data_IF_571464725550
#
_entry.id   IF_571464725550
#
_cell.length_a   1.000
_cell.length_b   1.000
_cell.length_c   1.000
_cell.angle_alpha   90.00
_cell.angle_beta   90.00
_cell.angle_gamma   90.00
#
_symmetry.space_group_name_H-M   'P 1'
#
loop_
_entity.id
_entity.type
_entity.pdbx_description
1 polymer ?
#
# COMPACT_ATOMS: atom_id res chain seq x y z
N UNK A 1 -23.99 -28.06 45.48
CA UNK A 1 -23.35 -27.08 45.34
C UNK A 1 -22.38 -26.94 45.49
N UNK A 2 -20.87 -26.80 45.10
CA UNK A 2 -19.69 -27.25 45.19
C UNK A 2 -19.60 -25.56 45.02
N UNK A 3 -19.30 -25.07 46.34
CA UNK A 3 -18.85 -23.15 46.66
C UNK A 3 -17.17 -23.54 46.00
N UNK A 4 -16.81 -22.43 45.12
CA UNK A 4 -15.24 -22.41 44.92
C UNK A 4 -14.78 -22.03 46.33
N UNK A 5 -13.11 -22.91 46.53
CA UNK A 5 -12.76 -22.09 47.91
C UNK A 5 -11.98 -20.63 47.35
N UNK A 6 -12.08 -20.27 48.41
CA UNK A 6 -11.62 -18.99 48.49
C UNK A 6 -9.94 -18.82 48.27
N UNK A 7 -9.32 -19.91 47.90
CA UNK A 7 -7.81 -19.82 47.30
C UNK A 7 -8.43 -19.66 46.05
N UNK A 8 -8.85 -20.21 45.79
CA UNK A 8 -9.50 -20.35 43.66
C UNK A 8 -9.37 -19.14 43.43
N UNK A 9 -10.24 -18.32 43.99
CA UNK A 9 -11.13 -16.98 43.48
C UNK A 9 -9.61 -16.14 43.40
N UNK A 10 -9.27 -15.69 44.22
CA UNK A 10 -7.75 -14.84 44.74
C UNK A 10 -6.96 -14.94 43.24
N UNK A 11 -6.59 -16.56 42.98
CA UNK A 11 -5.45 -17.39 41.80
C UNK A 11 -6.25 -16.63 40.90
N UNK A 12 -7.75 -17.01 40.39
CA UNK A 12 -8.30 -15.78 39.38
C UNK A 12 -8.30 -14.46 39.07
N UNK A 13 -8.34 -13.97 40.32
CA UNK A 13 -8.68 -12.56 40.67
C UNK A 13 -6.47 -11.63 40.19
N UNK A 14 -5.90 -13.06 40.20
CA UNK A 14 -4.48 -12.38 40.46
C UNK A 14 -3.71 -12.80 38.85
N UNK A 15 -4.79 -13.86 38.18
CA UNK A 15 -4.60 -13.90 36.68
C UNK A 15 -5.49 -12.96 35.87
N UNK A 16 -6.80 -12.87 35.94
CA UNK A 16 -7.08 -11.58 35.42
C UNK A 16 -6.52 -10.32 35.42
N UNK A 17 -5.88 -10.05 37.05
CA UNK A 17 -4.76 -8.62 37.51
C UNK A 17 -3.12 -8.99 36.47
N UNK A 18 -2.90 -9.97 36.16
CA UNK A 18 -1.88 -10.49 35.47
C UNK A 18 -2.03 -10.82 34.19
N UNK A 19 -2.92 -10.77 33.80
CA UNK A 19 -3.55 -10.48 32.49
C UNK A 19 -3.91 -9.15 31.85
N UNK A 20 -2.96 -7.91 32.48
CA UNK A 20 -3.07 -7.25 31.80
C UNK A 20 -2.20 -7.45 30.22
N UNK A 21 -2.99 -7.45 29.17
CA UNK A 21 -2.94 -7.35 28.22
C UNK A 21 -2.15 -6.45 27.80
N UNK A 22 -0.79 -7.60 27.07
CA UNK A 22 0.46 -6.65 26.77
C UNK A 22 -0.41 -6.10 25.80
N UNK A 23 -0.74 -4.91 26.27
CA UNK A 23 -0.96 -3.55 25.07
C UNK A 23 -0.13 -3.79 23.63
N UNK A 24 -0.55 -4.22 22.62
CA UNK A 24 0.45 -4.23 21.24
C UNK A 24 0.95 -2.67 21.59
N UNK A 25 2.42 -1.52 21.28
CA UNK A 25 2.42 -0.48 21.48
C UNK A 25 1.88 0.08 20.22
N UNK A 26 1.23 0.29 19.55
CA UNK A 26 0.41 0.97 18.77
C UNK A 26 1.14 2.30 17.81
N UNK A 27 1.54 2.63 16.83
CA UNK A 27 1.88 3.43 15.78
C UNK A 27 0.89 4.29 16.30
N UNK A 28 1.59 5.79 17.09
CA UNK A 28 0.54 7.07 17.02
C UNK A 28 1.10 7.75 15.85
N UNK A 29 -0.01 7.71 15.08
CA UNK A 29 -0.53 9.48 14.09
C UNK A 29 -0.46 10.51 14.64
N UNK A 30 0.47 11.06 14.18
CA UNK A 30 -0.06 12.80 14.51
C UNK A 30 -0.76 13.37 13.48
N UNK A 31 -1.55 14.69 13.41
CA UNK A 31 -1.63 15.70 12.23
C UNK A 31 -1.06 16.36 12.13
N UNK A 32 -0.74 16.66 10.62
CA UNK A 32 -0.20 17.97 10.02
C UNK A 32 -0.33 19.23 11.35
N UNK A 33 -0.88 19.93 11.77
CA UNK A 33 -1.39 20.70 12.57
C UNK A 33 -1.02 20.86 13.77
N UNK A 34 -0.76 19.47 14.45
CA UNK A 34 0.03 19.03 15.68
C UNK A 34 1.34 18.83 15.70
N UNK A 35 2.02 18.46 14.70
CA UNK A 35 3.58 18.61 14.44
C UNK A 35 4.02 20.19 14.26
N UNK A 36 3.04 20.96 13.53
CA UNK A 36 3.50 22.14 13.13
C UNK A 36 3.35 22.90 14.95
N UNK A 37 2.27 22.39 15.48
CA UNK A 37 2.51 23.55 16.77
C UNK A 37 3.18 23.09 17.65
N UNK A 38 3.86 21.76 18.06
CA UNK A 38 4.66 21.31 18.68
C UNK A 38 5.82 22.22 17.98
N UNK A 39 6.38 22.07 16.58
CA UNK A 39 7.88 22.48 16.32
C UNK A 39 7.83 24.26 16.71
N UNK A 40 6.74 24.57 16.64
CA UNK A 40 6.72 26.06 16.41
C UNK A 40 6.89 26.91 18.38
N UNK A 41 5.82 25.66 19.21
CA UNK A 41 6.69 25.89 20.73
C UNK A 41 7.82 25.51 20.92
N UNK A 42 8.59 24.60 20.80
CA UNK A 42 10.09 24.32 20.80
C UNK A 42 10.87 25.25 20.09
N UNK A 43 11.21 26.15 19.51
CA UNK A 43 12.25 26.81 19.25
C UNK A 43 11.42 28.21 20.53
N UNK A 44 10.71 28.12 21.61
CA UNK A 44 11.07 28.60 22.93
C UNK A 44 11.17 28.14 23.72
N UNK A 45 11.73 26.27 23.92
CA UNK A 45 11.72 25.58 24.86
C UNK A 45 12.85 24.71 24.88
N UNK A 46 13.24 24.16 26.20
CA UNK A 46 13.94 23.04 25.51
C UNK A 46 13.27 21.57 25.21
N UNK A 47 13.80 20.84 24.77
CA UNK A 47 13.83 19.51 23.89
C UNK A 47 13.17 19.05 25.10
N UNK A 48 13.51 18.87 26.29
CA UNK A 48 13.13 17.99 27.57
C UNK A 48 11.66 18.22 28.03
N UNK A 49 11.49 19.68 27.97
CA UNK A 49 10.41 20.80 28.58
C UNK A 49 9.35 19.80 27.61
N UNK A 50 9.29 20.56 26.06
CA UNK A 50 8.64 20.22 25.26
C UNK A 50 7.80 18.82 25.12
N UNK A 51 8.93 17.70 24.96
CA UNK A 51 8.24 15.89 25.12
C UNK A 51 7.44 15.94 26.48
N UNK A 52 7.99 16.82 27.14
CA UNK A 52 6.91 16.23 28.86
C UNK A 52 5.61 16.81 28.52
N UNK A 53 5.59 18.25 28.08
CA UNK A 53 4.28 18.76 28.14
C UNK A 53 3.49 18.81 27.09
N UNK A 54 3.82 17.92 25.74
CA UNK A 54 3.37 17.51 25.06
C UNK A 54 2.75 16.10 24.78
N UNK A 55 3.43 15.27 25.89
CA UNK A 55 3.41 13.91 25.74
C UNK A 55 4.17 13.02 24.50
N UNK A 56 5.02 13.72 23.88
CA UNK A 56 5.25 13.12 22.79
C UNK A 56 6.84 12.58 22.74
N UNK A 57 7.55 11.35 22.43
CA UNK A 57 8.67 10.70 22.81
C UNK A 57 9.61 12.01 22.16
N UNK A 58 10.84 12.18 22.68
CA UNK A 58 12.00 12.73 23.02
C UNK A 58 12.13 11.98 21.28
N UNK A 59 12.40 10.71 20.36
CA UNK A 59 12.92 10.32 19.80
C UNK A 59 11.88 10.89 18.33
N UNK A 60 10.80 11.10 18.58
CA UNK A 60 9.35 11.67 17.99
C UNK A 60 9.76 12.80 17.39
N UNK A 61 10.09 13.59 18.56
CA UNK A 61 10.32 15.20 17.91
C UNK A 61 11.61 14.98 17.59
N UNK A 62 13.09 14.84 17.64
CA UNK A 62 13.89 14.61 16.85
C UNK A 62 13.68 14.42 15.25
N UNK A 63 12.94 13.44 15.52
CA UNK A 63 13.00 12.84 13.82
C UNK A 63 11.82 14.24 13.40
N UNK A 64 11.22 14.76 13.84
CA UNK A 64 10.47 15.86 13.21
C UNK A 64 11.26 17.44 12.90
N UNK A 65 12.22 17.39 13.87
CA UNK A 65 13.14 18.45 14.06
C UNK A 65 14.00 18.55 12.51
N UNK A 66 14.34 16.90 12.59
CA UNK A 66 14.91 17.20 11.05
C UNK A 66 14.10 17.09 9.97
N UNK A 67 12.92 16.63 10.06
CA UNK A 67 11.56 16.95 8.95
C UNK A 67 11.15 18.29 8.74
N UNK A 68 11.48 19.42 9.86
CA UNK A 68 10.62 20.37 9.78
C UNK A 68 10.18 20.88 8.76
N UNK A 69 11.02 21.77 7.47
CA UNK A 69 11.30 21.88 6.60
C UNK A 69 10.04 21.28 5.66
N UNK A 70 10.35 19.79 5.33
CA UNK A 70 9.21 19.19 4.90
C UNK A 70 7.86 18.87 5.15
N UNK A 71 7.74 19.12 6.64
CA UNK A 71 6.32 19.35 7.38
C UNK A 71 5.51 20.78 7.48
N UNK A 72 6.40 22.02 7.38
CA UNK A 72 6.13 23.20 6.90
C UNK A 72 5.84 23.38 5.51
N UNK A 73 6.51 23.18 4.53
CA UNK A 73 6.11 22.86 2.78
C UNK A 73 4.89 22.30 2.78
N UNK A 74 4.49 21.43 3.52
CA UNK A 74 3.38 20.58 3.08
C UNK A 74 1.87 21.54 3.02
N UNK A 75 1.38 21.69 1.54
CA UNK A 75 0.76 22.44 1.26
C UNK A 75 -1.49 21.53 1.25
N UNK A 76 -1.00 20.06 1.64
CA UNK A 76 -2.04 19.76 1.87
C UNK A 76 -2.87 20.06 2.77
N UNK A 77 -4.53 19.28 3.45
CA UNK A 77 -4.95 19.41 4.79
C UNK A 77 -4.21 19.62 5.80
N UNK A 78 -4.12 19.89 7.02
CA UNK A 78 -3.94 19.92 8.23
C UNK A 78 -4.23 19.16 9.28
N UNK A 79 -5.48 18.48 8.82
CA UNK A 79 -6.05 17.25 9.66
C UNK A 79 -5.76 15.95 9.19
N UNK A 80 -4.84 15.42 7.88
CA UNK A 80 -4.04 14.71 7.32
C UNK A 80 -3.04 14.12 8.60
N UNK A 81 -3.44 13.06 8.68
CA UNK A 81 -2.48 12.31 9.97
C UNK A 81 -1.12 12.44 8.99
N UNK A 82 -0.16 12.55 9.66
CA UNK A 82 1.11 12.28 8.92
C UNK A 82 1.59 10.81 8.66
N UNK A 83 1.06 10.26 8.15
CA UNK A 83 1.37 8.61 7.81
C UNK A 83 2.67 8.86 6.93
N UNK A 84 3.79 8.16 6.66
CA UNK A 84 5.09 7.92 6.02
C UNK A 84 4.36 7.80 4.44
N UNK A 85 5.07 8.79 3.30
CA UNK A 85 4.18 8.64 2.38
C UNK A 85 4.64 6.60 2.29
N UNK A 86 3.31 6.23 1.19
CA UNK A 86 3.42 4.95 0.88
C UNK A 86 4.69 4.81 0.15
N UNK A 87 4.72 3.20 -0.29
CA UNK A 87 6.29 2.90 -0.98
C UNK A 87 6.25 3.59 -2.19
N UNK A 88 7.52 4.64 -2.76
CA UNK A 88 7.42 5.01 -3.78
C UNK A 88 6.52 4.29 -5.11
N UNK A 89 6.13 5.10 -5.95
CA UNK A 89 6.28 3.91 -7.24
C UNK A 89 7.63 3.40 -7.85
N UNK A 90 7.33 1.81 -8.43
CA UNK A 90 8.88 1.44 -8.80
C UNK A 90 9.32 1.50 -9.67
N UNK A 91 7.70 2.07 -10.70
CA UNK A 91 7.82 1.97 -12.51
C UNK A 91 8.77 3.10 -12.81
N UNK A 92 9.42 3.68 -13.18
CA UNK A 92 9.86 5.00 -13.85
C UNK A 92 9.08 5.77 -14.61
N UNK A 93 8.29 4.68 -15.64
CA UNK A 93 7.14 5.86 -16.44
C UNK A 93 6.14 5.20 -15.99
N UNK A 94 5.08 5.65 -14.82
CA UNK A 94 4.14 5.38 -14.57
C UNK A 94 3.27 6.11 -15.41
N UNK A 95 3.75 7.52 -15.63
CA UNK A 95 2.51 8.69 -16.48
C UNK A 95 2.13 8.03 -18.13
N UNK A 96 3.40 7.51 -18.74
CA UNK A 96 2.81 6.41 -19.64
C UNK A 96 2.19 5.49 -19.70
N UNK A 97 2.69 4.83 -18.75
CA UNK A 97 1.42 3.23 -18.32
C UNK A 97 0.06 3.78 -18.53
N UNK A 98 0.23 4.70 -17.12
CA UNK A 98 -1.07 5.77 -16.88
C UNK A 98 -2.21 5.49 -18.20
N UNK A 99 -1.21 6.55 -19.03
CA UNK A 99 -1.90 6.85 -20.21
C UNK A 99 -2.47 6.18 -21.22
N UNK A 100 -1.66 4.84 -21.39
CA UNK A 100 -2.28 3.41 -22.04
C UNK A 100 -3.16 3.13 -21.24
N UNK A 101 -3.23 2.69 -20.09
CA UNK A 101 -4.31 2.44 -19.03
C UNK A 101 -5.50 3.05 -19.47
N UNK A 102 -5.87 4.62 -19.48
CA UNK A 102 -6.55 5.30 -19.82
C UNK A 102 -7.28 5.25 -21.49
N UNK A 103 -6.06 5.09 -22.43
CA UNK A 103 -6.87 4.78 -23.57
C UNK A 103 -7.50 3.76 -23.88
N UNK A 104 -7.12 2.73 -23.15
CA UNK A 104 -7.32 0.89 -23.38
C UNK A 104 -8.78 1.15 -23.17
N UNK A 105 -9.46 1.80 -22.29
CA UNK A 105 -10.25 2.01 -21.25
C UNK A 105 -10.94 3.06 -22.40
N UNK A 106 -10.65 3.68 -22.94
CA UNK A 106 -11.26 4.61 -24.29
C UNK A 106 -11.85 4.14 -24.82
N UNK A 107 -11.18 3.10 -25.90
CA UNK A 107 -11.27 2.30 -26.59
C UNK A 107 -12.08 0.62 -26.70
N UNK A 108 -12.64 0.52 -25.27
CA UNK A 108 -13.29 -0.42 -24.72
C UNK A 108 -12.71 -1.72 -24.90
N UNK A 109 -11.27 -1.67 -24.65
CA UNK A 109 -10.35 -2.80 -24.53
C UNK A 109 -10.06 -3.21 -22.82
N UNK A 110 -10.14 -4.64 -23.27
CA UNK A 110 -10.12 -5.45 -22.13
C UNK A 110 -8.86 -5.41 -20.93
N UNK A 111 -8.97 -4.06 -20.36
CA UNK A 111 -7.38 -3.89 -19.37
C UNK A 111 -7.28 -4.83 -18.86
N UNK A 112 -6.16 -5.94 -19.03
CA UNK A 112 -5.73 -6.71 -17.89
C UNK A 112 -4.01 -6.98 -17.41
N UNK A 113 -3.63 -7.25 -16.08
CA UNK A 113 -2.13 -7.14 -15.97
C UNK A 113 -1.12 -7.73 -16.85
N UNK A 114 -1.85 -8.53 -17.95
CA UNK A 114 -0.90 -9.53 -19.19
C UNK A 114 -0.85 -8.34 -20.34
N UNK A 115 -2.07 -6.91 -21.02
CA UNK A 115 -1.86 -6.05 -21.61
C UNK A 115 -1.25 -5.44 -21.25
N UNK A 116 -0.95 -4.77 -19.61
CA UNK A 116 -0.52 -4.43 -19.20
C UNK A 116 1.52 -4.44 -19.48
N UNK A 117 1.78 -5.92 -19.00
CA UNK A 117 2.92 -6.26 -19.10
C UNK A 117 3.55 -6.29 -20.83
N UNK A 118 2.56 -6.48 -21.45
CA UNK A 118 3.07 -6.56 -22.89
C UNK A 118 3.30 -5.03 -23.55
N UNK A 119 2.53 -4.11 -23.14
CA UNK A 119 2.55 -2.67 -22.98
C UNK A 119 4.27 -2.44 -22.57
N UNK A 120 4.74 -2.60 -21.23
CA UNK A 120 6.06 -2.89 -20.92
C UNK A 120 6.93 -3.65 -21.45
N UNK A 121 6.51 -4.91 -21.71
CA UNK A 121 7.92 -5.30 -22.98
C UNK A 121 8.56 -4.59 -23.99
N UNK A 122 6.63 -4.30 -24.85
CA UNK A 122 7.17 -3.53 -26.05
C UNK A 122 7.58 -2.50 -25.62
N UNK A 123 7.66 -1.43 -25.08
CA UNK A 123 7.83 -0.20 -24.70
C UNK A 123 8.90 0.30 -23.66
N UNK A 124 9.45 -0.80 -22.91
CA UNK A 124 10.67 -0.83 -21.98
C UNK A 124 11.38 -1.81 -21.70
N UNK A 125 11.62 -2.44 -23.11
CA UNK A 125 12.30 -3.95 -22.55
C UNK A 125 13.81 -3.74 -21.75
N UNK A 126 14.63 -2.46 -21.94
CA UNK A 126 15.87 -2.67 -21.29
C UNK A 126 15.61 -2.51 -19.53
N UNK A 127 14.73 -1.80 -19.37
CA UNK A 127 13.99 -1.46 -18.04
C UNK A 127 13.48 -2.68 -17.83
N UNK A 128 12.68 -3.41 -18.40
CA UNK A 128 12.21 -4.82 -18.14
C UNK A 128 13.27 -6.12 -17.35
N UNK A 129 14.43 -6.00 -18.68
CA UNK A 129 15.69 -6.81 -18.48
C UNK A 129 16.19 -6.63 -17.00
N UNK A 130 16.77 -5.37 -16.93
CA UNK A 130 17.16 -5.25 -15.47
C UNK A 130 16.50 -5.10 -14.08
N UNK A 131 15.06 -5.37 -14.55
CA UNK A 131 13.69 -5.23 -12.99
C UNK A 131 14.19 -7.12 -13.06
N UNK A 132 14.00 -7.93 -14.06
CA UNK A 132 14.25 -8.93 -13.87
C UNK A 132 15.80 -9.84 -13.35
N UNK A 133 16.77 -9.09 -13.17
CA UNK A 133 18.07 -9.40 -13.13
C UNK A 133 18.27 -9.23 -11.43
N UNK A 134 18.45 -10.90 -10.84
CA UNK A 134 18.73 -11.09 -9.47
C UNK A 134 17.23 -11.76 -8.90
N UNK A 135 16.38 -12.00 -10.12
CA UNK A 135 15.05 -12.46 -9.02
C UNK A 135 15.18 -14.37 -9.46
N UNK A 136 14.69 -14.85 -8.85
CA UNK A 136 15.40 -16.38 -8.50
C UNK A 136 14.76 -17.30 -10.24
N UNK A 137 13.83 -17.09 -10.41
CA UNK A 137 13.39 -18.07 -11.83
C UNK A 137 12.16 -16.87 -12.84
N UNK A 138 12.26 -17.72 -13.79
CA UNK A 138 11.75 -16.66 -14.98
C UNK A 138 10.07 -16.41 -14.50
N UNK A 139 9.29 -17.48 -14.29
CA UNK A 139 8.33 -17.60 -13.59
C UNK A 139 7.92 -16.79 -12.50
N UNK A 140 9.22 -16.58 -11.95
CA UNK A 140 8.09 -15.48 -10.59
C UNK A 140 8.57 -14.24 -10.54
N UNK A 141 9.77 -14.02 -11.46
CA UNK A 141 9.72 -12.61 -12.42
C UNK A 141 9.12 -11.88 -12.61
N UNK A 142 8.40 -12.85 -13.59
CA UNK A 142 6.88 -12.89 -14.50
C UNK A 142 5.56 -12.17 -13.82
N UNK A 143 5.67 -13.05 -12.78
CA UNK A 143 4.14 -13.11 -11.45
C UNK A 143 4.67 -11.99 -11.04
N UNK A 144 5.98 -11.57 -10.47
CA UNK A 144 6.71 -10.03 -9.60
C UNK A 144 6.61 -8.98 -10.69
N UNK A 145 6.15 -8.77 -11.60
CA UNK A 145 6.02 -8.03 -12.31
C UNK A 145 4.55 -7.45 -12.54
N UNK A 146 3.56 -8.84 -12.98
CA UNK A 146 2.67 -8.61 -12.78
C UNK A 146 1.49 -8.08 -11.85
N UNK A 147 1.87 -8.25 -10.60
CA UNK A 147 1.79 -7.80 -9.12
C UNK A 147 1.98 -6.50 -8.86
N UNK A 148 3.26 -5.50 -9.67
CA UNK A 148 3.87 -4.40 -9.85
C UNK A 148 2.95 -3.42 -10.31
N UNK A 149 2.40 -4.41 -11.46
CA UNK A 149 1.44 -3.61 -12.41
C UNK A 149 -0.21 -3.36 -11.98
N UNK A 150 -0.44 -4.34 -11.13
CA UNK A 150 -1.81 -4.29 -10.52
C UNK A 150 -1.58 -3.51 -9.58
N UNK A 151 -0.56 -3.34 -8.48
CA UNK A 151 -0.85 -2.24 -7.61
C UNK A 151 -0.38 -0.77 -8.12
N UNK A 152 0.34 -0.62 -9.27
CA UNK A 152 -0.35 0.52 -9.94
C UNK A 152 -0.83 1.21 -10.27
N UNK A 153 -1.80 0.16 -11.48
CA UNK A 153 -3.49 0.24 -11.77
C UNK A 153 -4.16 0.37 -10.27
N UNK A 154 -4.43 0.02 -9.12
CA UNK A 154 -4.87 -0.03 -8.42
C UNK A 154 -4.75 1.66 -7.74
N UNK A 155 -3.53 2.20 -7.58
CA UNK A 155 -3.06 3.41 -6.52
C UNK A 155 -3.81 4.28 -8.06
N UNK A 156 -3.67 4.22 -9.21
CA UNK A 156 -4.52 5.13 -10.13
C UNK A 156 -6.19 5.05 -10.25
N UNK A 157 -6.33 4.31 -9.07
CA UNK A 157 -7.78 4.00 -8.71
C UNK A 157 -8.63 2.82 -10.17
N UNK A 158 -7.70 2.15 -10.78
CA UNK A 158 -8.18 0.99 -11.26
C UNK A 158 -8.39 -0.40 -10.79
N UNK A 159 -9.93 -0.62 -10.94
CA UNK A 159 -10.32 -1.70 -9.93
C UNK A 159 -10.40 -3.21 -11.01
N UNK A 160 -9.97 -4.26 -10.11
CA UNK A 160 -10.36 -5.48 -11.02
C UNK A 160 -11.62 -5.49 -10.73
N UNK A 161 -12.02 -6.11 -11.70
CA UNK A 161 -13.23 -7.02 -11.10
C UNK A 161 -13.03 -8.45 -11.81
N UNK A 162 -13.91 -9.10 -10.80
CA UNK A 162 -13.77 -10.48 -11.11
C UNK A 162 -14.80 -10.64 -12.14
N UNK A 163 -14.38 -11.90 -13.43
CA UNK A 163 -15.93 -12.02 -14.56
C UNK A 163 -16.84 -11.99 -13.80
N UNK A 164 -17.85 -11.72 -13.40
CA UNK A 164 -19.23 -12.10 -12.93
C UNK A 164 -19.89 -12.59 -14.29
N UNK A 165 -20.27 -14.14 -14.17
CA UNK A 165 -20.96 -15.43 -14.62
C UNK A 165 -21.80 -14.62 -16.32
N UNK A 166 -22.58 -12.99 -16.14
CA UNK A 166 -23.34 -12.72 -16.62
C UNK A 166 -22.35 -11.57 -18.20
N UNK A 167 -21.21 -12.05 -17.85
CA UNK A 167 -20.58 -10.46 -18.90
C UNK A 167 -19.46 -11.51 -19.85
N UNK A 168 -19.78 -12.97 -19.65
CA UNK A 168 -18.76 -13.48 -20.45
C UNK A 168 -19.08 -13.54 -22.08
N UNK A 169 -19.81 -13.44 -22.65
CA UNK A 169 -19.83 -13.16 -24.48
C UNK A 169 -19.52 -12.17 -24.77
N UNK A 170 -18.98 -10.64 -24.04
CA UNK A 170 -18.12 -10.08 -24.57
C UNK A 170 -16.62 -10.16 -24.96
N UNK A 171 -15.99 -11.32 -23.85
CA UNK A 171 -14.69 -11.16 -23.46
C UNK A 171 -14.22 -12.70 -24.51
N UNK A 172 -15.63 -13.36 -25.18
CA UNK A 172 -15.13 -14.76 -25.57
C UNK A 172 -14.47 -14.27 -27.39
N UNK A 173 -15.50 -13.38 -27.64
CA UNK A 173 -15.37 -12.55 -29.05
C UNK A 173 -13.92 -12.40 -28.97
N UNK A 174 -12.96 -11.69 -28.38
CA UNK A 174 -11.89 -11.14 -28.37
C UNK A 174 -10.39 -12.07 -27.99
N UNK A 175 -11.51 -13.03 -27.32
CA UNK A 175 -10.51 -13.75 -26.79
C UNK A 175 -9.50 -14.65 -27.87
N UNK A 176 -10.98 -15.64 -29.30
CA UNK A 176 -10.70 -16.35 -29.77
C UNK A 176 -9.46 -15.49 -31.31
N UNK A 177 -9.50 -14.36 -31.36
CA UNK A 177 -8.80 -13.60 -32.58
C UNK A 177 -7.33 -13.33 -32.07
N UNK A 178 -6.88 -13.37 -30.72
CA UNK A 178 -5.77 -13.61 -30.78
C UNK A 178 -4.50 -14.76 -30.23
N UNK A 179 -5.45 -15.93 -30.78
CA UNK A 179 -4.98 -17.19 -30.44
C UNK A 179 -4.05 -18.05 -31.64
N UNK A 180 -3.12 -17.29 -31.72
CA UNK A 180 -1.81 -17.53 -31.65
C UNK A 180 -0.15 -17.37 -30.74
N UNK A 181 -0.68 -18.51 -29.92
CA UNK A 181 0.39 -19.24 -29.14
C UNK A 181 0.10 -19.95 -27.81
N UNK A 182 -0.08 -20.71 -28.02
CA UNK A 182 -0.09 -21.86 -26.54
C UNK A 182 -0.92 -21.69 -25.68
N UNK A 183 -1.58 -23.33 -25.26
CA UNK A 183 -2.36 -23.66 -24.33
C UNK A 183 -2.37 -24.00 -23.06
N UNK A 184 -2.27 -22.99 -22.01
CA UNK A 184 -2.28 -22.58 -20.49
C UNK A 184 -3.43 -22.36 -20.09
N UNK A 185 -3.83 -23.44 -19.18
CA UNK A 185 -4.83 -23.58 -17.89
C UNK A 185 -5.78 -22.20 -17.70
N UNK A 186 -7.62 -22.19 -17.40
CA UNK A 186 -8.25 -21.02 -17.32
C UNK A 186 -7.95 -20.84 -16.20
N UNK A 187 -7.29 -20.04 -16.40
CA UNK A 187 -7.07 -18.76 -14.76
C UNK A 187 -8.13 -17.47 -15.13
N UNK A 188 -9.03 -17.38 -14.88
CA UNK A 188 -9.65 -16.41 -14.42
C UNK A 188 -9.42 -14.74 -14.82
N UNK A 189 -8.92 -14.45 -16.06
CA UNK A 189 -8.85 -13.30 -16.19
C UNK A 189 -9.42 -12.14 -15.38
N UNK A 190 -9.08 -12.07 -14.67
CA UNK A 190 -8.89 -10.67 -13.98
C UNK A 190 -8.98 -9.34 -14.82
N UNK A 191 -10.05 -8.58 -15.17
CA UNK A 191 -9.94 -7.30 -16.11
C UNK A 191 -10.26 -6.35 -15.23
N UNK A 192 -9.17 -4.88 -15.17
CA UNK A 192 -9.42 -3.70 -14.69
C UNK A 192 -10.56 -2.99 -15.19
N UNK A 193 -11.57 -2.35 -14.90
CA UNK A 193 -12.16 -1.57 -15.17
C UNK A 193 -12.29 -0.29 -14.85
#
# INVERSE_FOLDING_TARGET
MANASPSQLVAVSELISAGVMLKKRLRKHYTIKKKRAVLQAIKSKTEREAAWSEGIPRWTLNDWMKDEEGTFAYEGSEKTLSRAPGRPETVPFSGELITFMKDARRDSEVLTAKTMACYVRDQYPEWLESYMVGKKDAATAYESQLRLLRRSAYRHGFVQRTPSGLKVICSTVFVLLNRSLLPLKRDMCSYFV
#
